data_IF_449098396497
#
_entry.id   IF_449098396497
#
_cell.length_a   1.000
_cell.length_b   1.000
_cell.length_c   1.000
_cell.angle_alpha   90.00
_cell.angle_beta   90.00
_cell.angle_gamma   90.00
#
_symmetry.space_group_name_H-M   'P 1'
#
loop_
_entity.id
_entity.type
_entity.pdbx_description
1 polymer ?
#
# COMPACT_ATOMS: atom_id res chain seq x y z
N UNK A 1 -15.89 -5.99 -5.91
CA UNK A 1 -15.31 -6.55 -4.79
C UNK A 1 -16.44 -7.44 -3.90
N UNK A 2 -17.23 -6.51 -3.07
CA UNK A 2 -18.67 -7.41 -2.65
C UNK A 2 -19.19 -8.28 -3.41
N UNK A 3 -19.78 -7.78 -5.14
CA UNK A 3 -20.46 -9.10 -5.19
C UNK A 3 -20.06 -9.94 -5.94
N UNK A 4 -18.82 -10.00 -6.22
CA UNK A 4 -17.77 -11.10 -6.79
C UNK A 4 -17.93 -11.92 -5.89
N UNK A 5 -17.51 -11.56 -4.30
CA UNK A 5 -17.08 -12.19 -2.99
C UNK A 5 -18.15 -13.03 -2.75
N UNK A 6 -19.69 -12.21 -2.75
CA UNK A 6 -20.83 -12.94 -2.32
C UNK A 6 -21.30 -14.15 -3.23
N UNK A 7 -21.05 -13.98 -4.63
CA UNK A 7 -21.01 -14.72 -5.64
C UNK A 7 -20.24 -16.00 -5.44
N UNK A 8 -19.36 -16.23 -4.34
CA UNK A 8 -18.42 -17.27 -4.13
C UNK A 8 -16.78 -17.16 -4.83
N UNK A 9 -16.52 -15.73 -5.62
CA UNK A 9 -15.18 -15.83 -5.97
C UNK A 9 -14.20 -15.36 -5.04
N UNK A 10 -13.00 -15.96 -5.51
CA UNK A 10 -11.60 -15.38 -4.77
C UNK A 10 -11.29 -14.28 -4.90
N UNK A 11 -11.40 -12.97 -4.14
CA UNK A 11 -11.09 -11.71 -4.42
C UNK A 11 -10.02 -11.54 -3.60
N UNK A 12 -8.85 -11.00 -4.22
CA UNK A 12 -7.46 -10.41 -3.79
C UNK A 12 -7.65 -8.72 -4.28
N UNK A 13 -6.98 -7.77 -3.43
CA UNK A 13 -6.58 -6.99 -3.66
C UNK A 13 -4.93 -6.77 -3.93
N UNK A 14 -4.54 -5.98 -4.94
CA UNK A 14 -3.30 -5.32 -5.39
C UNK A 14 -3.07 -3.51 -4.50
N UNK A 15 -2.86 -3.87 -3.29
CA UNK A 15 -2.57 -2.56 -3.03
C UNK A 15 -1.17 -2.29 -3.10
N UNK A 16 -0.59 -1.35 -4.37
CA UNK A 16 0.33 -1.53 -4.96
C UNK A 16 0.51 -0.49 -5.91
N UNK A 17 1.58 0.28 -6.37
CA UNK A 17 3.26 0.56 -4.89
C UNK A 17 1.66 1.30 -4.27
N UNK A 18 2.61 1.33 -2.89
CA UNK A 18 2.15 2.21 -2.05
C UNK A 18 2.32 3.51 -1.46
N UNK A 19 1.93 4.29 -1.93
CA UNK A 19 2.33 5.92 -2.00
C UNK A 19 3.03 6.53 -0.66
N UNK A 20 4.24 7.03 -1.17
CA UNK A 20 4.91 7.73 0.11
C UNK A 20 3.49 8.81 1.17
N UNK A 21 2.65 9.13 0.50
CA UNK A 21 1.77 10.24 0.86
C UNK A 21 0.37 9.43 2.09
N UNK A 22 0.78 8.21 1.88
CA UNK A 22 -0.18 7.10 3.28
C UNK A 22 0.44 7.53 4.22
N UNK A 23 -0.36 7.53 5.42
CA UNK A 23 0.33 7.80 6.82
C UNK A 23 -0.33 6.27 7.47
N UNK A 24 0.51 5.72 8.58
CA UNK A 24 0.44 4.74 9.36
C UNK A 24 -0.83 4.18 9.89
N UNK A 25 -0.79 5.67 10.57
CA UNK A 25 -2.07 5.63 11.08
C UNK A 25 -3.61 5.37 10.26
N UNK A 26 -3.62 5.43 8.80
CA UNK A 26 -4.63 5.05 7.78
C UNK A 26 -4.80 3.50 7.21
N UNK A 27 -3.57 3.27 7.18
CA UNK A 27 -3.61 1.41 6.88
C UNK A 27 -4.48 0.82 7.55
N UNK A 28 -5.15 0.93 8.46
CA UNK A 28 -6.18 0.84 9.26
C UNK A 28 -7.52 0.57 8.68
N UNK A 29 -7.88 1.75 8.60
CA UNK A 29 -8.68 1.82 7.20
C UNK A 29 -9.01 1.28 6.11
N UNK A 30 -8.31 1.54 5.16
CA UNK A 30 -7.52 0.85 3.93
C UNK A 30 -8.13 -1.31 4.60
N UNK A 31 -7.34 -1.59 5.35
CA UNK A 31 -7.54 -3.19 5.68
C UNK A 31 -8.26 -3.95 6.14
N UNK A 32 -8.94 -2.56 6.78
CA UNK A 32 -11.02 -3.02 7.39
C UNK A 32 -12.02 -2.74 5.92
N UNK A 33 -11.35 -1.41 4.97
CA UNK A 33 -12.37 -1.58 4.36
C UNK A 33 -12.62 -2.61 2.89
N UNK A 34 -10.81 -3.24 2.82
CA UNK A 34 -10.88 -4.27 2.18
C UNK A 34 -11.75 -5.86 2.40
N UNK A 35 -11.39 -5.73 4.06
CA UNK A 35 -12.33 -6.88 4.65
C UNK A 35 -13.68 -6.91 4.17
N UNK A 36 -14.11 -5.53 4.66
CA UNK A 36 -15.53 -5.16 4.50
C UNK A 36 -16.46 -5.62 2.96
N UNK A 37 -15.29 -5.06 1.90
CA UNK A 37 -16.01 -5.72 0.63
C UNK A 37 -15.30 -6.82 0.41
N UNK A 38 -15.38 -7.94 0.95
CA UNK A 38 -15.15 -9.24 0.85
C UNK A 38 -13.79 -10.01 0.44
N UNK A 39 -12.78 -8.95 0.26
CA UNK A 39 -11.59 -9.60 -0.02
C UNK A 39 -10.82 -10.34 0.84
N UNK A 40 -10.02 -11.64 0.48
CA UNK A 40 -9.66 -12.63 1.09
C UNK A 40 -8.09 -12.85 0.84
N UNK A 41 -7.52 -11.82 -0.04
CA UNK A 41 -5.64 -11.63 0.23
C UNK A 41 -5.82 -10.52 -0.37
N UNK A 42 -4.35 -9.50 0.14
CA UNK A 42 -4.29 -8.36 -0.08
C UNK A 42 -2.87 -8.32 -0.52
N UNK A 43 -2.22 -8.23 -1.83
CA UNK A 43 -0.77 -8.20 -2.11
C UNK A 43 -0.46 -6.50 -2.18
N UNK A 44 0.43 -6.80 -1.43
CA UNK A 44 1.09 -5.08 -1.31
C UNK A 44 2.55 -5.22 -1.69
N UNK A 45 2.68 -3.77 -2.59
CA UNK A 45 3.48 -3.44 -3.09
C UNK A 45 4.77 -1.89 -2.62
N UNK A 46 5.90 -1.35 -3.02
CA UNK A 46 6.52 -0.82 -2.56
C UNK A 46 6.49 0.47 -3.61
N UNK A 47 6.53 1.53 -3.92
CA UNK A 47 7.47 2.16 -4.64
C UNK A 47 8.74 2.16 -4.98
N UNK A 48 8.71 1.51 -6.36
CA UNK A 48 10.41 1.77 -6.91
C UNK A 48 10.82 2.49 -7.51
N UNK A 49 11.49 3.37 -7.61
CA UNK A 49 11.27 4.45 -8.52
C UNK A 49 12.69 4.50 -9.19
N UNK A 50 12.87 4.49 -11.24
CA UNK A 50 14.41 3.85 -11.67
C UNK A 50 14.93 5.52 -11.72
N UNK A 51 15.94 5.20 -11.52
CA UNK A 51 16.89 6.75 -11.61
C UNK A 51 16.29 7.36 -13.12
N UNK A 52 16.14 8.80 -12.86
CA UNK A 52 15.76 10.17 -13.64
C UNK A 52 14.20 10.00 -13.22
N UNK A 53 13.46 9.30 -13.05
CA UNK A 53 12.53 8.97 -12.62
C UNK A 53 11.57 10.22 -11.67
N UNK A 54 12.42 9.67 -10.32
CA UNK A 54 12.27 10.74 -9.65
C UNK A 54 11.77 12.34 -9.54
N UNK A 55 12.84 12.65 -10.93
CA UNK A 55 12.36 14.23 -10.93
C UNK A 55 11.29 14.51 -11.62
N UNK A 56 10.93 13.90 -12.27
CA UNK A 56 9.46 13.63 -13.38
C UNK A 56 8.21 13.63 -12.18
N UNK A 57 8.50 12.90 -11.18
CA UNK A 57 7.74 12.68 -10.00
C UNK A 57 7.23 14.16 -9.51
N UNK A 58 8.45 14.09 -8.78
CA UNK A 58 8.46 15.77 -8.13
C UNK A 58 8.17 16.91 -8.56
N UNK A 59 7.98 16.81 -9.94
CA UNK A 59 7.88 18.06 -10.67
C UNK A 59 6.24 17.86 -11.13
N UNK A 60 5.64 17.12 -11.18
CA UNK A 60 4.23 16.78 -11.41
C UNK A 60 3.10 16.96 -9.67
N UNK A 61 4.05 16.58 -8.83
CA UNK A 61 3.25 16.71 -7.41
C UNK A 61 3.22 18.22 -6.90
N UNK A 62 2.13 18.53 -6.25
CA UNK A 62 1.60 19.83 -5.41
C UNK A 62 3.33 19.79 -4.59
N UNK A 63 3.66 21.12 -4.34
CA UNK A 63 4.54 21.28 -3.65
C UNK A 63 4.58 20.98 -1.71
N UNK A 64 3.79 20.71 -1.20
CA UNK A 64 2.89 20.19 0.09
C UNK A 64 3.46 18.51 0.13
N UNK A 65 3.23 17.94 -0.90
CA UNK A 65 3.65 16.47 -1.24
C UNK A 65 4.69 15.70 -1.81
N UNK A 66 6.19 17.24 -2.78
CA UNK A 66 7.19 17.25 -2.55
C UNK A 66 7.98 16.93 -1.77
N UNK A 67 7.83 17.28 -0.46
CA UNK A 67 8.44 16.99 0.75
C UNK A 67 8.35 16.08 1.13
N UNK A 68 7.07 15.39 1.06
CA UNK A 68 6.85 13.84 2.08
C UNK A 68 7.61 13.07 0.89
N UNK A 69 7.14 13.23 -0.32
CA UNK A 69 7.94 12.26 -1.09
C UNK A 69 9.48 11.91 -1.25
N UNK A 70 10.21 13.19 -1.18
CA UNK A 70 11.46 13.31 -0.70
C UNK A 70 11.90 12.42 0.49
N UNK A 71 10.88 12.92 1.49
CA UNK A 71 11.71 12.12 2.68
C UNK A 71 11.39 10.86 2.88
N UNK A 72 10.17 10.14 2.49
CA UNK A 72 9.63 8.88 2.75
C UNK A 72 10.28 8.31 1.89
N UNK A 73 10.74 8.20 0.19
CA UNK A 73 11.34 7.43 -0.43
C UNK A 73 12.88 7.12 -0.05
N UNK A 74 13.22 7.60 0.45
CA UNK A 74 14.54 7.81 1.26
C UNK A 74 14.89 7.50 2.68
N UNK A 75 13.69 7.02 3.60
CA UNK A 75 13.86 7.07 4.81
C UNK A 75 13.29 5.20 4.86
N UNK A 76 12.77 4.73 5.69
CA UNK A 76 12.27 3.32 6.38
C UNK A 76 10.79 3.26 6.47
N UNK A 77 10.36 4.20 5.46
CA UNK A 77 8.78 4.69 5.74
C UNK A 77 7.90 3.25 5.25
N UNK A 78 8.71 2.37 4.25
CA UNK A 78 7.74 1.46 3.68
C UNK A 78 7.71 0.24 4.61
N UNK A 79 9.06 0.34 5.49
CA UNK A 79 9.36 -0.53 6.56
C UNK A 79 7.86 -0.71 7.84
N UNK A 80 7.78 0.80 7.98
CA UNK A 80 6.43 1.20 8.60
C UNK A 80 5.47 0.96 8.32
N UNK A 81 5.11 1.56 7.32
CA UNK A 81 3.33 0.69 6.36
C UNK A 81 3.70 -0.89 6.17
N UNK A 82 4.80 -1.52 5.93
CA UNK A 82 4.65 -3.02 5.84
C UNK A 82 4.29 -3.94 7.44
N UNK A 83 4.88 -3.09 8.24
CA UNK A 83 4.93 -3.74 9.95
C UNK A 83 3.31 -3.60 10.03
N UNK A 84 2.84 -2.10 9.79
CA UNK A 84 1.35 -2.16 10.47
C UNK A 84 0.72 -2.58 9.32
N UNK A 85 0.40 -2.65 8.26
CA UNK A 85 -0.29 -3.66 7.18
C UNK A 85 0.14 -5.07 7.95
N UNK A 86 1.23 -5.70 8.35
CA UNK A 86 1.20 -6.61 8.81
C UNK A 86 0.17 -7.42 10.28
N UNK A 87 0.38 -5.77 11.03
CA UNK A 87 0.06 -5.94 12.42
C UNK A 87 -1.65 -5.97 12.06
N UNK A 88 -2.28 -5.38 11.03
CA UNK A 88 -3.90 -5.44 10.62
C UNK A 88 -4.27 -6.50 9.95
N UNK A 89 -3.48 -7.12 9.22
CA UNK A 89 -4.08 -8.08 8.48
C UNK A 89 -3.91 -9.48 9.65
N UNK A 90 -3.13 -9.53 10.17
CA UNK A 90 -2.64 -10.67 10.85
C UNK A 90 -4.07 -11.27 11.73
N UNK A 91 -4.49 -12.57 11.69
CA UNK A 91 -5.53 -13.39 11.78
C UNK A 91 -6.90 -12.81 11.14
N UNK A 92 -7.04 -12.04 9.97
CA UNK A 92 -8.18 -11.19 9.38
C UNK A 92 -8.19 -11.99 8.03
N UNK A 93 -7.03 -11.20 7.83
CA UNK A 93 -7.00 -11.61 6.10
C UNK A 93 -5.93 -11.76 5.59
N UNK A 94 -5.21 -12.74 4.35
CA UNK A 94 -4.18 -13.17 3.63
C UNK A 94 -3.32 -12.07 3.39
N UNK A 95 -2.38 -12.02 4.07
CA UNK A 95 -1.45 -11.17 2.81
C UNK A 95 -0.23 -11.58 2.55
N UNK A 96 0.19 -10.78 1.22
CA UNK A 96 1.07 -11.67 0.44
C UNK A 96 1.92 -10.19 -0.14
N UNK A 97 3.46 -10.24 -0.01
CA UNK A 97 4.17 -9.34 -0.42
C UNK A 97 4.50 -9.58 -1.70
N UNK A 98 4.00 -8.54 -2.34
CA UNK A 98 4.66 -8.46 -4.41
C UNK A 98 5.87 -8.16 -3.89
N UNK A 99 6.86 -8.54 -5.29
CA UNK A 99 7.88 -7.79 -5.64
C UNK A 99 9.03 -8.10 -4.42
N UNK A 100 9.62 -8.64 -3.62
CA UNK A 100 10.49 -8.26 -2.70
C UNK A 100 10.67 -7.29 -2.16
N UNK A 101 9.70 -6.89 -1.31
CA UNK A 101 10.17 -5.67 -0.04
C UNK A 101 11.82 -5.81 0.06
N UNK A 102 11.99 -4.55 -0.32
CA UNK A 102 13.41 -4.38 -0.11
C UNK A 102 13.82 -2.69 -0.25
#
# INVERSE_FOLDING_TARGET
ARELSEGGVYVYVFFGPVFPDIEVNEVREYVNAFIDAGVKEIMIDSLHLKEGVLESVLSALPDEKRDIFIKRLGENYYDEILSEVKRQCKGKITLTEAFGYR
#
